data_IF_592903780802
#
_entry.id   IF_592903780802
#
_cell.length_a   1.000
_cell.length_b   1.000
_cell.length_c   1.000
_cell.angle_alpha   90.00
_cell.angle_beta   90.00
_cell.angle_gamma   90.00
#
_symmetry.space_group_name_H-M   'P 1'
#
loop_
_entity.id
_entity.type
_entity.pdbx_description
1 polymer ?
#
# COMPACT_ATOMS: atom_id res chain seq x y z
N UNK A 1 -14.08 -10.49 -26.43
CA UNK A 1 -14.13 -9.21 -26.97
C UNK A 1 -12.77 -8.27 -26.08
N UNK A 2 -11.95 -8.13 -27.08
CA UNK A 2 -10.67 -7.38 -26.50
C UNK A 2 -10.60 -7.50 -24.91
N UNK A 3 -9.86 -8.45 -24.11
CA UNK A 3 -9.39 -8.36 -22.74
C UNK A 3 -8.20 -7.73 -23.04
N UNK A 4 -7.92 -5.92 -23.53
CA UNK A 4 -6.66 -5.59 -23.28
C UNK A 4 -6.20 -5.69 -21.73
N UNK A 5 -5.42 -6.37 -21.57
CA UNK A 5 -4.68 -6.10 -20.10
C UNK A 5 -4.10 -4.28 -20.28
N UNK A 6 -4.25 -4.19 -19.06
CA UNK A 6 -4.16 -2.57 -18.49
C UNK A 6 -2.62 -2.40 -19.26
N UNK A 7 -1.83 -1.74 -19.99
CA UNK A 7 -0.67 -0.57 -19.82
C UNK A 7 0.34 -1.28 -18.62
N UNK A 8 1.26 -1.55 -19.11
CA UNK A 8 2.12 -2.45 -17.90
C UNK A 8 2.97 -0.61 -17.57
N UNK A 9 2.78 -0.22 -15.98
CA UNK A 9 3.39 0.58 -15.64
C UNK A 9 4.56 0.91 -16.28
N UNK A 10 5.30 2.19 -16.43
CA UNK A 10 6.47 2.52 -17.05
C UNK A 10 7.26 1.93 -15.98
N UNK A 11 8.29 1.59 -16.27
CA UNK A 11 9.83 0.86 -15.37
C UNK A 11 9.70 1.86 -14.70
N UNK A 12 10.57 3.24 -14.57
CA UNK A 12 10.48 3.70 -13.96
C UNK A 12 9.61 4.28 -12.31
N UNK A 13 8.12 4.49 -12.66
CA UNK A 13 6.87 4.12 -11.90
C UNK A 13 6.49 3.23 -11.62
N UNK A 14 7.17 1.84 -11.98
CA UNK A 14 7.06 0.52 -11.30
C UNK A 14 8.24 0.19 -10.08
N UNK A 15 9.34 1.11 -10.56
CA UNK A 15 10.26 0.93 -9.40
C UNK A 15 10.03 2.23 -7.95
N UNK A 16 9.54 3.10 -8.23
CA UNK A 16 8.68 3.49 -7.20
C UNK A 16 7.41 3.42 -6.71
N UNK A 17 6.78 2.59 -7.22
CA UNK A 17 5.42 2.06 -6.57
C UNK A 17 6.51 0.81 -5.65
N UNK A 18 7.33 -0.03 -5.68
CA UNK A 18 7.96 -1.14 -5.09
C UNK A 18 8.77 -0.33 -3.86
N UNK A 19 9.55 0.86 -4.17
CA UNK A 19 9.96 1.46 -3.30
C UNK A 19 8.75 2.12 -2.45
N UNK A 20 7.31 2.63 -2.57
CA UNK A 20 6.95 3.29 -1.98
C UNK A 20 6.73 2.04 -1.00
N UNK A 21 6.00 1.08 -1.58
CA UNK A 21 5.53 -0.16 -0.82
C UNK A 21 6.32 -1.03 -0.22
N UNK A 22 7.61 -0.83 -0.31
CA UNK A 22 8.52 -1.45 1.06
C UNK A 22 8.83 -0.31 1.82
N UNK A 23 8.15 0.67 1.98
CA UNK A 23 8.37 1.85 3.20
C UNK A 23 7.45 1.62 4.47
N UNK A 24 6.49 0.94 4.32
CA UNK A 24 5.81 0.60 5.30
C UNK A 24 5.03 -0.67 5.06
N UNK A 25 3.92 -0.74 5.77
CA UNK A 25 3.18 -1.64 5.57
C UNK A 25 1.49 -1.48 5.94
N UNK A 26 0.82 -0.34 6.17
CA UNK A 26 -0.30 0.10 6.39
C UNK A 26 -1.06 1.02 5.13
N UNK A 27 -1.96 0.83 4.75
CA UNK A 27 -2.95 1.11 3.57
C UNK A 27 -4.22 1.23 4.13
N UNK A 28 -4.91 1.93 3.19
CA UNK A 28 -6.28 2.68 3.03
C UNK A 28 -6.84 1.86 1.98
N UNK A 29 -7.88 1.15 2.65
CA UNK A 29 -8.94 0.47 1.39
C UNK A 29 -9.96 0.86 1.32
N UNK A 30 -10.34 1.40 -0.05
CA UNK A 30 -11.63 2.01 -0.52
C UNK A 30 -12.57 1.17 -1.56
N UNK A 31 -13.52 1.09 -1.03
CA UNK A 31 -14.56 0.19 -1.43
C UNK A 31 -16.14 0.94 -1.67
N UNK A 32 -16.97 0.47 -2.04
CA UNK A 32 -18.27 0.87 -1.99
C UNK A 32 -19.14 -0.67 -1.16
N UNK A 33 -19.15 -0.10 0.14
CA UNK A 33 -20.57 -0.58 1.18
C UNK A 33 -21.70 -0.43 0.57
N UNK A 34 -23.12 -0.89 0.29
CA UNK A 34 -23.92 -0.74 0.47
C UNK A 34 -24.09 0.64 -0.48
N UNK A 35 -23.86 0.93 -1.39
CA UNK A 35 -24.07 1.92 -1.84
C UNK A 35 -22.83 3.54 -1.36
N UNK A 36 -22.34 3.31 -0.51
CA UNK A 36 -21.47 3.99 0.25
C UNK A 36 -20.65 4.24 0.03
N UNK A 37 -19.46 4.90 -0.33
CA UNK A 37 -17.74 5.04 -0.41
C UNK A 37 -17.39 4.79 1.18
N UNK A 38 -16.80 4.08 1.66
CA UNK A 38 -16.03 3.84 2.95
C UNK A 38 -14.76 3.29 2.72
N UNK A 39 -13.76 3.66 3.29
CA UNK A 39 -12.52 3.50 3.49
C UNK A 39 -12.18 2.95 4.87
N UNK A 40 -11.37 1.86 4.54
CA UNK A 40 -11.16 0.88 5.63
C UNK A 40 -9.32 0.86 5.95
N UNK A 41 -8.78 1.60 7.04
CA UNK A 41 -7.57 0.92 7.64
C UNK A 41 -6.73 -0.35 7.28
N UNK A 42 -6.20 -0.61 6.67
CA UNK A 42 -5.50 -2.25 6.96
C UNK A 42 -4.36 -2.37 6.71
N UNK A 43 -3.55 -3.24 6.89
CA UNK A 43 -2.47 -3.97 6.33
C UNK A 43 -2.33 -4.75 5.41
N UNK A 44 -0.73 -4.93 4.46
CA UNK A 44 -0.71 -5.09 3.07
C UNK A 44 0.56 -5.52 3.30
N UNK A 45 0.89 -7.04 2.69
CA UNK A 45 1.88 -7.08 2.07
C UNK A 45 2.13 -7.55 0.52
N UNK A 46 3.44 -7.35 -0.08
CA UNK A 46 3.08 -7.39 -1.29
C UNK A 46 4.65 -8.86 -2.12
N UNK A 47 4.64 -9.26 -3.65
CA UNK A 47 5.09 -9.94 -3.75
C UNK A 47 5.44 -9.35 -5.24
N UNK A 48 5.71 -8.06 -4.76
CA UNK A 48 5.98 -7.44 -6.31
C UNK A 48 4.90 -7.95 -7.65
N UNK A 49 4.54 -8.42 -7.47
CA UNK A 49 3.15 -9.01 -8.41
C UNK A 49 1.60 -8.42 -8.00
N UNK A 50 1.09 -9.07 -6.85
CA UNK A 50 0.00 -9.00 -5.65
C UNK A 50 0.55 -8.25 -4.61
N UNK A 51 -0.85 -7.04 -4.39
CA UNK A 51 -1.26 -6.60 -2.65
C UNK A 51 -1.86 -7.37 -1.94
N UNK A 52 -1.43 -8.55 -1.03
CA UNK A 52 -2.17 -8.72 -0.23
C UNK A 52 -2.39 -7.99 1.13
N UNK A 53 -3.80 -8.39 1.63
CA UNK A 53 -4.99 -7.61 2.15
C UNK A 53 -5.16 -8.37 3.20
N UNK A 54 -4.89 -8.21 4.30
CA UNK A 54 -5.51 -9.05 5.49
C UNK A 54 -6.94 -8.91 6.37
N UNK A 55 -7.97 -9.07 6.94
CA UNK A 55 -8.70 -8.57 8.10
C UNK A 55 -9.56 -9.64 8.45
N UNK A 56 -10.60 -8.99 9.16
CA UNK A 56 -11.48 -10.08 10.02
C UNK A 56 -12.28 -10.23 8.74
N UNK A 57 -12.75 -11.98 8.84
CA UNK A 57 -13.73 -12.39 7.98
C UNK A 57 -14.94 -11.52 8.10
N UNK A 58 -15.25 -11.16 9.21
CA UNK A 58 -16.80 -10.49 9.56
C UNK A 58 -16.87 -9.16 9.18
N UNK A 59 -15.65 -8.40 8.53
CA UNK A 59 -14.92 -6.83 8.58
C UNK A 59 -16.19 -6.61 7.17
N UNK A 60 -16.90 -5.70 7.23
CA UNK A 60 -17.88 -5.39 6.71
C UNK A 60 -16.95 -4.86 5.28
N UNK A 61 -15.93 -3.73 5.29
CA UNK A 61 -15.52 -3.60 3.91
C UNK A 61 -14.51 -4.59 3.30
N UNK A 62 -13.87 -5.30 4.02
CA UNK A 62 -13.10 -6.68 3.61
C UNK A 62 -13.87 -7.63 2.85
N UNK A 63 -15.37 -8.05 3.59
CA UNK A 63 -16.24 -8.95 2.69
C UNK A 63 -16.62 -7.84 1.82
N UNK A 64 -16.83 -6.63 1.55
CA UNK A 64 -17.46 -5.96 0.30
C UNK A 64 -16.38 -5.70 -0.90
N UNK A 65 -14.95 -5.73 -0.38
CA UNK A 65 -13.99 -5.92 -1.46
C UNK A 65 -13.42 -7.12 -2.16
N UNK A 66 -14.41 -7.87 -1.74
CA UNK A 66 -14.16 -9.47 -2.34
C UNK A 66 -15.00 -9.43 -3.87
N UNK A 67 -14.10 -9.51 -4.63
CA UNK A 67 -14.50 -9.81 -5.66
C UNK A 67 -15.00 -8.82 -6.31
N UNK A 68 -14.84 -7.34 -5.67
CA UNK A 68 -14.83 -5.75 -6.30
C UNK A 68 -13.92 -5.12 -6.75
N UNK A 69 -14.41 -3.90 -7.31
CA UNK A 69 -13.32 -3.00 -7.97
C UNK A 69 -12.86 -2.14 -6.69
N UNK A 70 -11.81 -1.88 -6.38
CA UNK A 70 -11.11 -1.34 -4.62
C UNK A 70 -10.16 -0.28 -5.41
N UNK A 71 -10.14 0.27 -4.47
CA UNK A 71 -8.54 1.61 -4.46
C UNK A 71 -7.80 1.24 -3.22
N UNK A 72 -6.88 1.52 -3.36
CA UNK A 72 -5.69 0.89 -2.50
C UNK A 72 -4.99 2.05 -2.22
N UNK A 73 -4.88 2.85 -0.92
CA UNK A 73 -3.51 3.66 -0.96
C UNK A 73 -2.62 3.64 -0.02
N UNK A 74 -1.50 3.74 -0.40
CA UNK A 74 -0.41 4.11 0.79
C UNK A 74 0.07 4.82 0.50
N UNK A 75 0.10 6.18 1.59
CA UNK A 75 1.09 7.08 1.93
C UNK A 75 1.82 7.53 3.24
N UNK A 76 3.03 7.41 2.21
CA UNK A 76 4.37 7.92 3.21
C UNK A 76 4.52 9.37 3.65
N UNK A 77 4.09 9.74 4.60
CA UNK A 77 4.65 11.46 5.21
C UNK A 77 5.99 11.97 5.55
N UNK A 78 6.76 12.00 4.93
CA UNK A 78 8.54 12.84 4.81
C UNK A 78 8.27 14.20 5.34
N UNK A 79 7.64 14.98 5.54
CA UNK A 79 7.57 16.12 6.16
C UNK A 79 6.88 17.75 5.73
N UNK A 80 6.35 18.04 6.69
CA UNK A 80 5.62 20.02 6.37
C UNK A 80 7.16 20.47 5.65
N UNK A 81 6.50 20.98 4.31
CA UNK A 81 7.43 22.20 3.66
C UNK A 81 6.75 23.41 4.19
N UNK A 82 7.68 24.30 5.05
CA UNK A 82 7.22 25.80 5.86
C UNK A 82 7.85 26.58 4.60
N UNK A 83 7.12 27.61 4.05
CA UNK A 83 8.06 28.82 3.87
C UNK A 83 7.24 30.37 4.14
N UNK A 84 8.37 30.97 3.39
CA UNK A 84 7.54 32.71 4.19
C UNK A 84 5.93 33.04 4.01
N UNK A 85 5.74 32.79 2.73
CA UNK A 85 4.12 33.27 2.65
C UNK A 85 2.98 31.77 2.82
N UNK A 86 2.74 32.04 3.34
CA UNK A 86 1.64 30.68 3.80
C UNK A 86 1.14 29.84 2.74
N UNK A 87 0.92 30.76 1.31
CA UNK A 87 0.68 29.75 0.03
C UNK A 87 1.85 29.12 -0.30
N UNK A 88 2.99 29.03 0.12
CA UNK A 88 4.47 28.26 -0.34
C UNK A 88 4.22 27.06 0.69
N UNK A 89 3.48 27.05 1.53
CA UNK A 89 3.31 25.95 2.79
C UNK A 89 2.84 24.33 1.78
N UNK A 90 3.09 23.25 1.90
CA UNK A 90 3.29 22.19 1.61
C UNK A 90 3.68 20.86 2.55
N UNK A 91 3.25 19.98 1.74
CA UNK A 91 4.11 18.34 2.68
C UNK A 91 4.73 17.78 1.42
N UNK A 92 5.74 17.04 1.90
CA UNK A 92 6.39 15.98 1.21
C UNK A 92 5.77 15.11 1.39
N UNK A 93 5.91 14.02 0.11
CA UNK A 93 5.24 12.75 0.53
C UNK A 93 5.04 11.85 -0.84
N UNK A 94 5.30 10.31 -0.20
CA UNK A 94 5.67 9.97 -1.04
C UNK A 94 3.89 8.74 -1.40
N UNK A 95 3.10 8.43 -2.59
CA UNK A 95 2.01 7.79 -2.44
C UNK A 95 2.01 6.71 -3.55
N UNK A 96 1.38 5.92 -3.21
CA UNK A 96 0.74 4.84 -4.57
C UNK A 96 -0.86 4.30 -4.58
N UNK A 97 -1.66 5.11 -4.91
CA UNK A 97 -2.72 4.06 -5.42
C UNK A 97 -3.12 3.06 -6.37
N UNK A 98 -3.44 1.83 -6.28
CA UNK A 98 -3.42 0.63 -6.40
C UNK A 98 -5.02 0.43 -7.15
N UNK A 99 -5.28 0.39 -8.58
CA UNK A 99 -6.37 0.24 -9.01
C UNK A 99 -7.08 -1.25 -9.28
N UNK A 100 -7.81 -2.01 -8.93
CA UNK A 100 -8.09 -3.20 -9.75
C UNK A 100 -9.67 -4.03 -9.03
N UNK A 101 -9.67 -5.13 -9.63
CA UNK A 101 -10.69 -6.78 -8.66
C UNK A 101 -10.21 -6.74 -7.71
N UNK A 102 -10.24 -6.96 -6.09
CA UNK A 102 -9.41 -7.05 -5.00
C UNK A 102 -10.12 -8.74 -5.51
N UNK A 103 -9.24 -10.19 -5.31
CA UNK A 103 -9.35 -11.26 -5.43
C UNK A 103 -9.52 -12.16 -4.26
N UNK A 104 -10.67 -13.01 -3.40
CA UNK A 104 -10.42 -13.17 -2.57
C UNK A 104 -9.10 -14.93 -2.68
N UNK A 105 -8.43 -14.61 -1.77
CA UNK A 105 -7.50 -15.94 -1.55
C UNK A 105 -7.88 -17.29 -1.01
N UNK A 106 -8.72 -18.21 -1.73
CA UNK A 106 -9.14 -19.22 -1.44
C UNK A 106 -8.03 -20.64 -1.22
N UNK A 107 -6.98 -20.70 -1.89
CA UNK A 107 -5.68 -21.45 -1.90
C UNK A 107 -5.26 -21.54 -0.54
N UNK A 108 -5.18 -22.76 -0.04
CA UNK A 108 -4.15 -22.80 1.38
C UNK A 108 -3.51 -22.11 1.32
N UNK A 109 -2.35 -23.05 0.14
CA UNK A 109 -1.15 -22.57 0.11
C UNK A 109 -1.06 -21.03 0.13
N UNK A 110 -1.39 -20.39 -1.21
CA UNK A 110 -1.41 -18.97 -1.45
C UNK A 110 -1.89 -18.67 -0.24
N UNK A 111 -2.52 -18.59 0.56
CA UNK A 111 -3.33 -18.11 1.81
C UNK A 111 -1.78 -17.72 3.06
N UNK A 112 -1.47 -18.87 3.16
CA UNK A 112 -0.41 -19.23 3.94
C UNK A 112 0.60 -18.26 3.17
N UNK A 113 1.18 -17.85 2.31
CA UNK A 113 2.40 -17.36 1.53
C UNK A 113 2.10 -16.08 1.42
N UNK A 114 0.47 -15.37 1.55
CA UNK A 114 0.46 -14.08 1.94
C UNK A 114 0.16 -13.79 2.98
N UNK A 115 -0.01 -14.15 4.02
CA UNK A 115 -0.11 -14.03 5.08
C UNK A 115 1.32 -14.30 6.09
N UNK A 116 2.48 -14.96 5.52
CA UNK A 116 3.71 -14.47 5.58
C UNK A 116 4.69 -13.16 5.04
N UNK A 117 3.97 -13.27 3.58
CA UNK A 117 4.72 -11.55 3.50
C UNK A 117 4.06 -9.93 4.24
N UNK A 118 2.68 -10.69 4.99
CA UNK A 118 2.51 -9.73 6.12
C UNK A 118 2.64 -9.53 6.77
N UNK A 119 3.17 -10.92 7.55
CA UNK A 119 3.60 -10.59 8.80
C UNK A 119 5.41 -10.37 8.83
N UNK A 120 6.35 -10.58 7.06
CA UNK A 120 7.68 -9.99 6.77
C UNK A 120 7.22 -8.81 6.88
N UNK A 121 6.31 -7.86 5.87
CA UNK A 121 6.24 -6.56 5.56
C UNK A 121 6.15 -5.78 6.69
N UNK A 122 5.24 -6.31 7.70
CA UNK A 122 4.78 -5.51 9.11
C UNK A 122 6.03 -5.67 10.44
N UNK A 123 6.54 -6.94 10.06
CA UNK A 123 7.77 -7.27 11.05
C UNK A 123 8.93 -8.29 10.22
N UNK A 124 10.40 -7.12 9.91
CA UNK A 124 11.03 -8.35 9.18
C UNK A 124 11.70 -9.72 10.21
N UNK A 125 11.53 -11.06 9.66
CA UNK A 125 11.72 -12.15 10.55
C UNK A 125 10.77 -12.65 11.59
N UNK A 126 9.91 -12.60 11.68
CA UNK A 126 8.79 -12.30 12.63
C UNK A 126 7.94 -13.68 12.57
N UNK A 127 7.90 -14.26 10.86
CA UNK A 127 6.94 -15.26 10.62
C UNK A 127 7.72 -16.62 11.25
N UNK A 128 8.86 -16.65 11.41
CA UNK A 128 9.50 -17.91 11.92
C UNK A 128 9.94 -17.55 13.28
N UNK A 129 9.76 -16.41 14.41
CA UNK A 129 9.92 -16.56 15.36
C UNK A 129 8.43 -16.99 16.25
N UNK A 130 7.11 -16.34 15.54
CA UNK A 130 5.71 -16.61 16.09
C UNK A 130 5.45 -17.57 16.07
N UNK A 131 4.50 -18.02 16.82
CA UNK A 131 3.78 -19.80 16.63
C UNK A 131 2.91 -19.45 15.20
N UNK A 132 3.37 -20.65 13.96
CA UNK A 132 2.38 -20.84 13.30
C UNK A 132 0.94 -20.90 13.70
N UNK A 133 0.28 -20.49 12.53
CA UNK A 133 -1.47 -20.48 12.60
C UNK A 133 -1.14 -21.79 12.31
N UNK A 134 -2.64 -22.35 13.94
CA UNK A 134 -3.19 -23.36 14.27
C UNK A 134 -4.13 -23.35 12.99
N UNK A 135 -4.58 -24.86 12.57
CA UNK A 135 -5.53 -25.65 11.87
C UNK A 135 -6.98 -24.73 12.97
N UNK A 136 -7.39 -24.23 12.23
CA UNK A 136 -8.61 -23.40 11.99
C UNK A 136 -8.63 -21.81 12.05
N UNK A 137 -7.47 -21.33 12.63
CA UNK A 137 -7.42 -19.59 12.69
C UNK A 137 -7.33 -19.12 11.48
N UNK A 138 -6.80 -19.66 10.15
CA UNK A 138 -7.04 -19.27 8.84
C UNK A 138 -8.62 -19.17 8.51
N UNK A 139 -9.57 -19.44 9.17
CA UNK A 139 -10.99 -19.46 8.94
C UNK A 139 -11.63 -18.27 9.64
N UNK A 140 -10.62 -17.07 10.40
CA UNK A 140 -11.25 -16.25 11.04
C UNK A 140 -11.20 -14.85 9.93
N UNK A 141 -9.74 -15.19 9.25
CA UNK A 141 -8.90 -14.37 8.60
C UNK A 141 -8.93 -14.32 7.22
N UNK A 142 -9.69 -13.45 6.53
CA UNK A 142 -9.98 -13.31 4.96
C UNK A 142 -8.42 -12.33 4.74
N UNK A 143 -8.59 -13.08 3.62
CA UNK A 143 -7.21 -12.73 2.85
C UNK A 143 -7.69 -11.99 1.05
N UNK A 144 -7.45 -10.50 0.97
CA UNK A 144 -7.91 -10.48 -0.84
C UNK A 144 -6.51 -10.06 -1.09
N UNK A 145 -6.17 -10.80 -2.91
CA UNK A 145 -5.37 -10.21 -3.36
C UNK A 145 -5.84 -8.96 -4.82
N UNK A 146 -4.83 -8.09 -4.42
CA UNK A 146 -5.18 -6.97 -5.68
C UNK A 146 -3.92 -7.35 -7.16
N UNK A 147 -3.85 -6.82 -7.83
CA UNK A 147 -2.71 -6.70 -9.19
C UNK A 147 -2.17 -5.73 -9.20
N UNK A 148 -1.10 -5.33 -9.06
CA UNK A 148 0.15 -4.00 -8.97
C UNK A 148 -0.21 -3.66 -10.71
N UNK A 149 -0.76 -4.38 -11.60
CA UNK A 149 -0.73 -3.86 -12.65
C UNK A 149 -1.18 -2.47 -12.73
N UNK A 150 -2.23 -1.97 -12.55
CA UNK A 150 -2.65 -0.72 -12.62
C UNK A 150 -2.44 0.25 -11.42
N UNK A 151 -1.55 1.22 -11.36
CA UNK A 151 -1.29 2.22 -10.25
C UNK A 151 -0.77 3.77 -10.38
N UNK A 152 -0.79 4.09 -10.04
CA UNK A 152 -0.32 5.73 -9.72
C UNK A 152 0.18 6.21 -8.77
N UNK A 153 1.82 6.37 -8.92
CA UNK A 153 2.87 7.00 -7.87
C UNK A 153 2.81 8.71 -8.00
N UNK A 154 3.09 9.11 -7.10
CA UNK A 154 3.43 11.04 -6.50
C UNK A 154 3.98 10.72 -5.67
N UNK A 155 5.35 11.36 -6.22
CA UNK A 155 6.28 12.00 -4.98
C UNK A 155 6.43 13.57 -4.96
N UNK A 156 6.26 13.85 -4.02
CA UNK A 156 6.59 15.57 -3.98
C UNK A 156 7.80 15.62 -2.60
N UNK A 157 9.05 16.07 -2.97
CA UNK A 157 9.80 16.37 -2.61
C UNK A 157 10.52 17.62 -2.37
N UNK A 158 10.60 18.58 -1.00
CA UNK A 158 10.92 20.38 -1.39
C UNK A 158 12.35 20.43 -1.35
N UNK A 159 13.13 19.66 -1.29
CA UNK A 159 14.74 19.50 -2.02
C UNK A 159 15.21 18.74 -3.00
N UNK A 160 15.89 19.28 -4.14
CA UNK A 160 16.52 18.08 -4.94
C UNK A 160 17.86 17.73 -3.80
N UNK A 161 18.38 16.55 -4.52
CA UNK A 161 19.69 15.98 -3.72
C UNK A 161 20.79 16.68 -3.98
N UNK A 162 21.33 17.30 -2.80
CA UNK A 162 22.68 17.81 -2.71
C UNK A 162 22.56 19.82 -3.80
N UNK A 163 22.29 20.47 -2.86
CA UNK A 163 23.66 21.82 -2.75
C UNK A 163 24.26 21.59 -1.00
N UNK A 164 25.24 21.51 -1.16
CA UNK A 164 25.88 21.65 -0.54
C UNK A 164 25.79 22.88 0.37
N UNK A 165 25.38 22.99 1.81
CA UNK A 165 24.98 24.78 2.24
C UNK A 165 26.39 25.14 2.30
N UNK A 166 26.02 26.51 1.57
CA UNK A 166 27.15 27.55 1.59
C UNK A 166 27.40 27.96 3.16
N UNK A 167 27.95 27.61 3.73
CA UNK A 167 28.57 28.82 4.96
C UNK A 167 28.48 30.34 5.13
N UNK A 168 27.55 30.92 5.68
CA UNK A 168 28.01 32.33 6.23
C UNK A 168 27.70 33.74 5.53
N UNK A 169 26.58 34.15 6.38
CA UNK A 169 27.16 35.32 6.99
C UNK A 169 26.91 35.95 8.14
N UNK A 170 27.44 36.53 8.93
CA UNK A 170 26.60 37.07 10.78
C UNK A 170 26.26 38.22 10.43
N UNK A 171 25.31 38.78 10.49
CA UNK A 171 24.21 40.25 10.50
C UNK A 171 24.79 40.93 12.11
N UNK A 172 25.83 42.05 11.81
CA UNK A 172 25.86 42.33 12.81
C UNK A 172 24.73 43.31 13.17
#
# INVERSE_FOLDING_TARGET
MNDSLPPRLPATERAELDAILAAGFICHLGVVVDGCPTVVPTVYGSDGRHLYLHGSAAGRGLVAASGAEVRVTVTHLDGPVLARPVSGHGVDHRSAMIYGTARPVTDPGEKLAGLRLLSEQCAPGQWDRARRPSRGEPAATSLLALSLAEASVKLRSGTPPHVAARAGAPVG
#
